data_IF_689832060986
#
_entry.id   IF_689832060986
#
_cell.length_a   1.000
_cell.length_b   1.000
_cell.length_c   1.000
_cell.angle_alpha   90.00
_cell.angle_beta   90.00
_cell.angle_gamma   90.00
#
_symmetry.space_group_name_H-M   'P 1'
#
loop_
_entity.id
_entity.type
_entity.pdbx_description
1 polymer ?
#
# COMPACT_ATOMS: atom_id res chain seq x y z
N UNK A 1 1.36 -23.79 11.45
CA UNK A 1 -0.21 -23.91 11.09
C UNK A 1 -0.82 -23.38 9.83
N UNK A 2 0.05 -22.67 9.34
CA UNK A 2 -0.72 -22.50 7.75
C UNK A 2 -0.15 -23.28 6.74
N UNK A 3 0.49 -23.98 6.89
CA UNK A 3 1.31 -25.11 5.68
C UNK A 3 1.61 -24.48 4.10
N UNK A 4 2.61 -23.22 4.71
CA UNK A 4 3.07 -22.30 3.87
C UNK A 4 4.13 -23.16 2.74
N UNK A 5 4.58 -22.98 1.54
CA UNK A 5 5.47 -23.26 1.08
C UNK A 5 6.54 -22.91 1.90
N UNK A 6 8.20 -23.61 1.22
CA UNK A 6 9.13 -23.33 1.79
C UNK A 6 9.87 -21.92 2.11
N UNK A 7 9.41 -21.61 0.41
CA UNK A 7 10.02 -19.87 0.10
C UNK A 7 8.96 -19.19 1.02
N UNK A 8 7.94 -19.10 1.43
CA UNK A 8 7.20 -18.09 2.18
C UNK A 8 7.57 -18.69 3.30
N UNK A 9 8.11 -19.52 4.54
CA UNK A 9 8.16 -19.87 5.33
C UNK A 9 9.75 -18.78 5.31
N UNK A 10 10.60 -19.14 4.64
CA UNK A 10 11.97 -18.40 4.59
C UNK A 10 11.63 -16.83 4.53
N UNK A 11 10.46 -16.23 3.75
CA UNK A 11 10.33 -15.15 3.41
C UNK A 11 9.94 -14.53 4.71
N UNK A 12 9.10 -15.31 5.57
CA UNK A 12 8.30 -14.73 7.35
C UNK A 12 9.42 -14.46 7.61
N UNK A 13 10.60 -15.75 8.26
CA UNK A 13 11.56 -15.38 9.02
C UNK A 13 12.11 -14.36 8.57
N UNK A 14 12.78 -13.95 7.25
CA UNK A 14 13.71 -12.57 6.74
C UNK A 14 12.89 -11.66 7.08
N UNK A 15 11.99 -11.42 6.94
CA UNK A 15 11.27 -10.16 7.32
C UNK A 15 10.78 -9.90 9.04
N UNK A 16 10.77 -11.27 9.71
CA UNK A 16 10.60 -10.90 11.11
C UNK A 16 11.81 -10.23 11.18
N UNK A 17 13.18 -10.67 10.97
CA UNK A 17 14.80 -10.04 11.28
C UNK A 17 14.70 -8.76 10.76
N UNK A 18 13.93 -8.22 9.74
CA UNK A 18 14.42 -6.92 9.34
C UNK A 18 13.29 -6.59 10.45
N UNK A 19 11.95 -6.70 10.35
CA UNK A 19 11.11 -6.01 11.90
C UNK A 19 11.63 -5.64 12.70
N UNK A 20 12.97 -6.63 13.55
CA UNK A 20 13.31 -6.59 14.64
C UNK A 20 14.80 -5.62 14.58
N UNK A 21 15.13 -5.30 13.26
CA UNK A 21 16.02 -4.42 12.63
C UNK A 21 15.65 -3.07 12.66
N UNK A 22 14.67 -2.91 11.94
CA UNK A 22 13.85 -1.49 11.66
C UNK A 22 13.64 -0.41 13.07
N UNK A 23 14.10 0.52 12.61
CA UNK A 23 13.03 2.04 13.74
C UNK A 23 11.76 1.85 13.52
N UNK A 24 11.19 2.55 13.72
CA UNK A 24 10.25 3.38 13.61
C UNK A 24 10.52 4.57 12.79
N UNK A 25 9.70 5.16 11.71
CA UNK A 25 10.21 6.63 11.72
C UNK A 25 10.11 7.72 12.32
N UNK A 26 10.40 8.89 12.38
CA UNK A 26 10.34 9.71 13.26
C UNK A 26 9.37 10.74 13.25
N UNK A 27 8.46 10.45 12.02
CA UNK A 27 7.70 11.67 11.48
C UNK A 27 6.12 10.92 11.08
N UNK A 28 5.15 11.55 10.92
CA UNK A 28 3.48 11.27 11.38
C UNK A 28 3.29 11.39 12.52
N UNK A 29 1.76 10.51 12.33
CA UNK A 29 1.18 10.78 13.49
C UNK A 29 1.75 10.13 15.01
N UNK A 30 2.32 10.47 16.14
CA UNK A 30 1.98 9.40 17.21
C UNK A 30 1.38 8.09 17.42
N UNK A 31 2.23 6.62 17.33
CA UNK A 31 1.76 5.73 17.46
C UNK A 31 1.69 5.04 18.74
N UNK A 32 2.09 6.13 19.45
CA UNK A 32 1.98 5.74 20.96
C UNK A 32 0.78 5.67 21.72
N UNK A 33 0.85 4.40 22.41
CA UNK A 33 -0.49 3.75 22.83
C UNK A 33 -0.65 2.59 22.02
N UNK A 34 0.03 2.07 20.75
CA UNK A 34 -0.15 0.99 20.26
C UNK A 34 0.95 0.02 20.65
N UNK A 35 0.92 -0.89 22.01
CA UNK A 35 1.41 -1.90 22.53
C UNK A 35 2.02 -3.02 21.73
N UNK A 36 2.60 -3.07 20.83
CA UNK A 36 3.05 -4.59 19.86
C UNK A 36 3.02 -6.17 20.91
N UNK A 37 3.42 -5.57 21.90
CA UNK A 37 3.58 -6.98 22.85
C UNK A 37 2.16 -7.39 23.04
N UNK A 38 0.98 -7.06 23.02
CA UNK A 38 -0.39 -6.56 23.72
C UNK A 38 -1.23 -7.15 22.42
N UNK A 39 -0.76 -6.89 21.11
CA UNK A 39 -1.24 -7.61 19.48
C UNK A 39 -1.23 -8.40 19.41
N UNK A 40 -2.39 -9.51 19.76
CA UNK A 40 -2.53 -10.88 18.66
C UNK A 40 -2.13 -10.61 17.29
N UNK A 41 -1.54 -11.05 16.57
CA UNK A 41 -0.62 -11.26 14.98
C UNK A 41 -2.00 -11.76 14.53
N UNK A 42 -2.20 -12.89 14.91
CA UNK A 42 -3.54 -13.76 14.40
C UNK A 42 -4.24 -14.28 15.05
N UNK A 43 -5.61 -14.07 14.70
CA UNK A 43 -6.99 -14.71 15.39
C UNK A 43 -7.43 -15.48 14.38
N UNK A 44 -7.57 -16.93 14.74
CA UNK A 44 -8.43 -18.23 13.93
C UNK A 44 -10.35 -17.83 13.98
N UNK A 45 -10.88 -17.47 12.79
CA UNK A 45 -12.17 -17.37 13.06
C UNK A 45 -12.55 -18.67 13.44
N UNK A 46 -13.62 -18.89 14.21
CA UNK A 46 -14.89 -20.21 14.71
C UNK A 46 -15.20 -21.00 13.41
N UNK A 47 -14.91 -20.77 12.12
CA UNK A 47 -15.73 -21.44 11.27
C UNK A 47 -14.32 -21.22 9.96
N UNK A 48 -14.56 -22.24 9.19
CA UNK A 48 -14.01 -22.34 7.94
C UNK A 48 -14.74 -21.46 6.49
N UNK A 49 -13.91 -21.23 5.88
CA UNK A 49 -14.59 -20.72 4.67
C UNK A 49 -15.67 -21.06 3.80
N UNK A 50 -16.27 -20.61 3.38
CA UNK A 50 -17.73 -21.28 3.00
C UNK A 50 -17.85 -20.12 1.42
N UNK A 51 -18.49 -20.75 0.57
CA UNK A 51 -18.87 -20.59 -0.89
C UNK A 51 -20.59 -20.14 -0.89
N UNK A 52 -21.04 -20.95 -0.26
CA UNK A 52 -22.39 -20.44 0.16
C UNK A 52 -22.54 -19.07 1.28
N UNK A 53 -23.66 -18.45 0.53
CA UNK A 53 -23.59 -17.31 2.29
C UNK A 53 -24.33 -18.28 3.28
N UNK A 54 -25.60 -19.03 2.53
CA UNK A 54 -26.25 -20.17 3.96
C UNK A 54 -25.70 -20.40 4.86
N UNK A 55 -24.55 -21.04 4.30
CA UNK A 55 -23.77 -22.22 5.27
C UNK A 55 -22.69 -21.02 6.36
N UNK A 56 -22.93 -19.55 6.12
CA UNK A 56 -22.15 -18.86 6.75
C UNK A 56 -22.47 -18.87 8.38
N UNK A 57 -21.75 -19.11 9.29
CA UNK A 57 -22.23 -19.07 10.87
C UNK A 57 -23.25 -18.27 11.02
N UNK A 58 -24.37 -18.10 11.31
CA UNK A 58 -25.64 -16.68 12.04
C UNK A 58 -24.93 -15.41 12.48
N UNK A 59 -24.13 -15.78 14.02
CA UNK A 59 -23.08 -14.16 14.68
C UNK A 59 -22.03 -13.74 13.29
N UNK A 60 -21.82 -14.45 12.15
CA UNK A 60 -20.98 -13.78 11.48
C UNK A 60 -22.14 -12.71 10.54
N UNK A 61 -23.13 -13.47 10.03
CA UNK A 61 -24.01 -13.25 9.16
C UNK A 61 -24.58 -11.89 9.68
N UNK A 62 -24.87 -11.65 10.86
CA UNK A 62 -25.68 -10.67 11.79
C UNK A 62 -24.47 -9.13 11.76
N UNK A 63 -23.14 -9.58 12.19
CA UNK A 63 -22.10 -8.69 11.84
C UNK A 63 -22.05 -8.22 10.43
N UNK A 64 -21.99 -8.99 9.47
CA UNK A 64 -22.29 -8.25 8.30
C UNK A 64 -23.35 -8.04 7.96
N UNK A 65 -24.36 -8.17 8.06
CA UNK A 65 -25.77 -7.46 7.79
C UNK A 65 -25.71 -5.49 8.88
N UNK A 66 -24.99 -5.81 9.79
CA UNK A 66 -25.32 -4.54 11.06
C UNK A 66 -24.24 -3.72 9.95
N UNK A 67 -23.71 -4.11 9.39
CA UNK A 67 -22.79 -3.04 8.66
C UNK A 67 -23.00 -2.44 7.22
N UNK A 68 -24.60 -3.25 6.94
CA UNK A 68 -25.30 -2.61 5.47
C UNK A 68 -24.54 -3.12 4.83
N UNK A 69 -24.42 -4.02 4.63
CA UNK A 69 -24.04 -5.04 3.02
C UNK A 69 -25.17 -5.67 2.75
N UNK A 70 -26.35 -5.32 2.27
CA UNK A 70 -27.27 -5.98 1.82
C UNK A 70 -27.32 -7.44 1.22
N UNK A 71 -28.22 -8.13 1.20
CA UNK A 71 -28.11 -9.55 0.53
C UNK A 71 -28.55 -9.01 -0.54
N UNK A 72 -29.19 -8.33 -1.40
CA UNK A 72 -29.43 -7.45 -2.74
C UNK A 72 -27.49 -6.87 -3.39
N UNK A 73 -26.65 -6.20 -2.68
CA UNK A 73 -25.61 -6.18 -3.08
C UNK A 73 -24.39 -7.34 -3.18
N UNK A 74 -24.54 -8.29 -2.65
CA UNK A 74 -24.23 -9.45 -2.65
C UNK A 74 -24.13 -10.03 -4.05
N UNK A 75 -25.54 -9.67 -3.88
CA UNK A 75 -26.08 -10.73 -5.87
C UNK A 75 -25.65 -9.71 -6.90
N UNK A 76 -25.74 -8.42 -6.57
CA UNK A 76 -25.53 -7.52 -7.55
C UNK A 76 -23.89 -7.55 -8.40
N UNK A 77 -22.92 -7.84 -7.03
CA UNK A 77 -21.53 -7.94 -7.40
C UNK A 77 -21.35 -9.34 -8.60
N UNK A 78 -19.96 -8.61 -8.66
CA UNK A 78 -19.39 -9.83 -9.68
C UNK A 78 -18.59 -11.23 -9.23
N UNK A 79 -18.11 -10.75 -7.94
CA UNK A 79 -17.81 -11.84 -6.57
C UNK A 79 -17.49 -10.85 -5.12
N UNK A 80 -17.46 -11.79 -4.69
CA UNK A 80 -17.36 -10.71 -2.80
C UNK A 80 -16.54 -12.24 -1.87
N UNK A 81 -15.57 -11.30 -1.48
CA UNK A 81 -15.16 -11.81 -0.49
C UNK A 81 -15.62 -11.39 1.20
N UNK A 82 -15.06 -12.12 1.98
CA UNK A 82 -15.43 -11.34 3.32
C UNK A 82 -14.51 -12.60 4.46
N UNK A 83 -13.60 -11.54 4.31
CA UNK A 83 -12.65 -12.30 6.10
C UNK A 83 -13.69 -11.65 7.59
N UNK A 84 -13.40 -12.61 7.99
CA UNK A 84 -12.83 -11.81 9.72
C UNK A 84 -12.34 -12.61 10.30
N UNK A 85 -11.35 -11.38 10.54
CA UNK A 85 -10.29 -11.70 11.59
C UNK A 85 -8.88 -11.77 10.97
N UNK A 86 -8.42 -13.07 11.28
CA UNK A 86 -7.18 -13.39 10.00
C UNK A 86 -7.59 -14.67 9.03
N UNK A 87 -8.90 -14.82 8.66
CA UNK A 87 -8.96 -15.82 7.49
C UNK A 87 -10.31 -15.32 6.88
N UNK A 88 -10.16 -15.64 5.59
CA UNK A 88 -11.72 -15.43 4.98
C UNK A 88 -13.04 -16.60 5.52
N UNK A 89 -13.87 -16.02 5.72
CA UNK A 89 -15.14 -16.91 5.91
C UNK A 89 -15.85 -17.28 4.72
N UNK A 90 -16.36 -16.34 4.06
CA UNK A 90 -17.36 -16.44 2.80
C UNK A 90 -16.13 -15.72 1.30
N UNK A 91 -16.02 -16.65 0.41
CA UNK A 91 -16.23 -16.37 -1.00
C UNK A 91 -16.86 -16.83 -2.06
N UNK A 92 -17.33 -15.88 -2.91
CA UNK A 92 -18.21 -16.42 -4.22
C UNK A 92 -18.04 -15.47 -5.02
N UNK A 93 -18.02 -16.36 -6.40
CA UNK A 93 -17.47 -15.59 -7.83
C UNK A 93 -18.27 -15.99 -8.59
N UNK A 94 -19.56 -14.86 -9.45
CA UNK A 94 -20.13 -15.61 -10.63
C UNK A 94 -19.93 -16.46 -11.27
N UNK A 95 -20.10 -17.15 -11.93
CA UNK A 95 -19.82 -18.03 -12.69
C UNK A 95 -19.93 -17.93 -14.42
N UNK A 96 -20.86 -16.94 -14.69
CA UNK A 96 -20.18 -15.83 -15.58
C UNK A 96 -18.83 -14.81 -15.81
N UNK A 97 -18.25 -14.71 -14.96
CA UNK A 97 -17.03 -13.99 -14.52
C UNK A 97 -16.09 -14.76 -15.15
N UNK A 98 -16.14 -16.14 -13.84
CA UNK A 98 -15.39 -17.02 -13.85
C UNK A 98 -15.09 -17.73 -15.36
N UNK A 99 -16.12 -18.14 -15.66
CA UNK A 99 -15.75 -18.67 -17.79
C UNK A 99 -15.64 -17.64 -18.29
N UNK A 100 -14.89 -16.22 -17.91
CA UNK A 100 -14.13 -15.57 -18.44
C UNK A 100 -12.51 -15.40 -18.21
N UNK A 101 -12.17 -16.96 -17.58
CA UNK A 101 -10.99 -16.63 -16.43
C UNK A 101 -10.73 -15.59 -15.65
N UNK A 102 -11.67 -15.17 -15.19
CA UNK A 102 -11.45 -14.26 -13.58
C UNK A 102 -11.28 -15.09 -12.62
N UNK A 103 -9.78 -14.52 -12.41
CA UNK A 103 -9.72 -15.68 -10.61
C UNK A 103 -9.92 -14.52 -9.67
N UNK A 104 -10.72 -15.08 -8.94
CA UNK A 104 -11.06 -14.19 -7.62
C UNK A 104 -10.81 -15.06 -6.38
N UNK A 105 -9.43 -15.56 -5.11
CA UNK A 105 -9.33 -16.01 -4.64
C UNK A 105 -8.92 -15.33 -3.31
N UNK A 106 -8.67 -16.32 -2.30
CA UNK A 106 -8.10 -15.99 -1.28
C UNK A 106 -6.43 -16.32 -1.10
N UNK A 107 -5.31 -15.13 -0.46
CA UNK A 107 -4.25 -15.59 -0.87
C UNK A 107 -3.61 -16.85 -0.64
N UNK A 108 -4.10 -17.31 0.33
CA UNK A 108 -3.13 -18.80 1.07
C UNK A 108 -3.86 -19.65 0.09
N UNK A 109 -5.05 -19.56 -0.11
CA UNK A 109 -5.01 -20.66 -1.44
C UNK A 109 -4.36 -20.58 -3.08
N UNK A 110 -3.97 -19.37 -3.42
CA UNK A 110 -3.30 -18.79 -4.51
C UNK A 110 -1.95 -19.27 -4.32
N UNK A 111 -1.36 -19.21 -3.47
CA UNK A 111 -0.09 -18.96 -2.59
C UNK A 111 0.52 -21.08 -2.99
N UNK A 112 -0.79 -21.47 -3.00
CA UNK A 112 -0.21 -23.37 -2.75
C UNK A 112 -1.08 -23.90 -4.33
N UNK A 113 -1.74 -23.38 -4.56
CA UNK A 113 -2.75 -23.69 -6.43
C UNK A 113 -2.12 -23.33 -7.51
N UNK A 114 -2.76 -23.68 -8.50
CA UNK A 114 -2.11 -23.11 -9.57
C UNK A 114 -1.63 -21.74 -10.28
N UNK A 115 -2.06 -20.84 -9.28
CA UNK A 115 -1.68 -19.56 -9.55
C UNK A 115 -0.26 -19.52 -8.26
N UNK A 116 0.36 -20.39 -7.68
CA UNK A 116 1.46 -20.15 -6.79
C UNK A 116 2.80 -19.59 -7.57
N UNK A 117 2.75 -19.85 -8.96
CA UNK A 117 4.08 -19.41 -9.30
C UNK A 117 3.71 -17.53 -9.93
N UNK A 118 2.73 -17.49 -9.99
CA UNK A 118 2.07 -15.98 -9.92
C UNK A 118 2.62 -15.38 -8.97
N UNK A 119 1.54 -16.01 -7.95
CA UNK A 119 1.94 -14.68 -6.56
C UNK A 119 3.45 -14.89 -6.09
N UNK A 120 4.47 -15.96 -6.49
CA UNK A 120 5.58 -15.79 -6.31
C UNK A 120 6.35 -14.66 -6.86
N UNK A 121 6.32 -14.99 -8.24
CA UNK A 121 6.50 -13.79 -9.01
C UNK A 121 6.05 -12.05 -8.30
N UNK A 122 5.12 -12.41 -7.92
CA UNK A 122 4.57 -10.61 -7.63
C UNK A 122 4.37 -10.25 -6.16
N UNK A 123 4.08 -11.42 -5.28
CA UNK A 123 3.97 -11.13 -3.72
C UNK A 123 5.07 -10.60 -2.93
N UNK A 124 5.10 -9.24 -2.57
CA UNK A 124 5.91 -8.57 -1.60
C UNK A 124 7.15 -8.09 -2.71
N UNK A 125 6.79 -7.66 -4.02
CA UNK A 125 7.76 -6.96 -5.01
C UNK A 125 7.47 -5.67 -5.32
N UNK A 126 6.67 -4.90 -5.08
CA UNK A 126 5.93 -3.35 -4.97
C UNK A 126 6.38 -3.17 -3.49
N UNK A 127 5.81 -3.70 -2.66
CA UNK A 127 5.63 -3.31 -1.22
C UNK A 127 6.65 -4.29 -0.83
N UNK A 128 7.93 -3.47 -0.06
CA UNK A 128 9.26 -4.92 0.45
C UNK A 128 8.99 -4.81 1.93
N UNK A 129 9.54 -5.57 2.65
CA UNK A 129 10.07 -5.59 3.94
C UNK A 129 10.97 -4.70 4.56
N UNK A 130 11.48 -4.20 3.42
CA UNK A 130 12.40 -3.06 3.66
C UNK A 130 11.95 -1.45 3.44
N UNK A 131 10.73 -0.93 2.95
CA UNK A 131 10.24 -0.09 3.23
C UNK A 131 9.44 1.09 4.21
N UNK A 132 9.33 -0.01 5.62
CA UNK A 132 8.90 0.04 7.11
C UNK A 132 8.84 -0.79 7.90
N UNK A 133 8.82 -0.79 9.11
CA UNK A 133 8.60 -1.65 10.17
C UNK A 133 7.40 -2.17 9.72
N UNK A 134 6.23 -1.47 9.69
CA UNK A 134 5.23 -2.28 9.59
C UNK A 134 5.02 -3.31 8.55
N UNK A 135 5.53 -2.96 6.93
CA UNK A 135 5.89 -3.81 6.02
C UNK A 135 6.48 -5.05 6.21
N UNK A 136 7.89 -4.88 7.02
CA UNK A 136 8.27 -5.95 7.41
C UNK A 136 7.95 -6.91 8.35
N UNK A 137 7.03 -6.11 9.38
CA UNK A 137 5.88 -7.24 9.85
C UNK A 137 5.07 -7.59 9.36
N UNK A 138 4.41 -6.74 8.44
CA UNK A 138 3.65 -7.61 7.27
C UNK A 138 3.92 -9.20 6.78
N UNK A 139 4.93 -8.70 6.03
CA UNK A 139 5.94 -10.09 5.78
C UNK A 139 5.98 -11.36 6.50
N UNK A 140 6.15 -11.36 7.84
CA UNK A 140 6.62 -11.93 9.08
C UNK A 140 4.92 -12.37 8.96
N UNK A 141 4.25 -11.98 9.18
CA UNK A 141 2.66 -12.39 10.01
C UNK A 141 1.76 -12.38 9.10
N UNK A 142 1.81 -12.21 7.62
CA UNK A 142 0.47 -11.79 7.13
C UNK A 142 -0.63 -12.88 6.72
N UNK A 143 -2.14 -12.69 7.03
CA UNK A 143 -3.16 -13.76 6.40
C UNK A 143 -3.72 -13.33 5.91
N UNK A 144 -4.85 -14.15 5.14
CA UNK A 144 -5.98 -13.73 4.75
C UNK A 144 -5.87 -13.00 3.16
N UNK A 145 -6.33 -11.76 2.86
CA UNK A 145 -6.75 -10.91 1.99
C UNK A 145 -6.81 -11.76 0.53
N UNK A 146 -6.69 -11.12 -0.46
CA UNK A 146 -7.27 -11.38 -1.43
C UNK A 146 -6.43 -11.62 -2.99
N UNK A 147 -6.42 -12.68 -3.75
CA UNK A 147 -6.02 -12.51 -5.12
C UNK A 147 -6.78 -12.84 -6.25
N UNK A 148 -6.49 -11.58 -6.65
CA UNK A 148 -7.06 -11.47 -8.08
C UNK A 148 -6.29 -11.44 -9.52
N UNK A 149 -6.91 -12.08 -10.77
CA UNK A 149 -6.26 -11.98 -11.74
C UNK A 149 -7.44 -11.74 -12.72
N UNK A 150 -7.52 -10.67 -13.96
CA UNK A 150 -8.24 -10.04 -14.69
C UNK A 150 -7.66 -10.54 -15.90
N UNK A 151 -7.86 -11.73 -16.92
CA UNK A 151 -6.97 -11.67 -18.00
C UNK A 151 -7.33 -10.92 -19.13
N UNK A 152 -6.02 -10.98 -20.19
CA UNK A 152 -5.93 -9.93 -21.12
C UNK A 152 -7.58 -9.57 -21.66
N UNK A 153 -8.10 -8.21 -21.96
CA UNK A 153 -8.74 -8.38 -23.00
C UNK A 153 -10.16 -8.22 -22.46
N UNK A 154 -10.38 -8.34 -20.91
CA UNK A 154 -11.63 -9.06 -20.35
C UNK A 154 -11.76 -7.90 -19.19
N UNK A 155 -13.32 -7.80 -19.42
CA UNK A 155 -13.42 -5.88 -18.96
C UNK A 155 -15.02 -6.53 -18.35
N UNK A 156 -14.62 -6.41 -16.94
CA UNK A 156 -15.58 -6.19 -16.36
C UNK A 156 -16.47 -5.20 -16.11
N UNK A 157 -17.83 -5.15 -16.08
CA UNK A 157 -18.84 -3.78 -16.13
C UNK A 157 -19.17 -3.91 -14.57
N UNK A 158 -19.05 -5.14 -13.67
CA UNK A 158 -19.56 -5.10 -12.33
C UNK A 158 -18.58 -5.00 -11.31
N UNK A 159 -18.31 -4.79 -10.28
CA UNK A 159 -17.17 -4.60 -9.47
C UNK A 159 -17.11 -5.77 -8.65
N UNK A 160 -15.87 -6.46 -8.45
CA UNK A 160 -15.59 -7.42 -7.06
C UNK A 160 -15.45 -6.61 -5.83
N UNK A 161 -15.89 -7.21 -4.74
CA UNK A 161 -15.79 -6.43 -3.98
C UNK A 161 -14.92 -7.35 -2.31
N UNK A 162 -13.83 -6.86 -1.74
CA UNK A 162 -13.77 -7.72 -0.35
C UNK A 162 -14.30 -6.79 0.47
N UNK A 163 -14.31 -7.70 2.01
CA UNK A 163 -14.95 -7.02 3.26
C UNK A 163 -14.21 -7.54 4.20
N UNK A 164 -13.34 -6.72 4.87
CA UNK A 164 -12.03 -6.95 5.82
C UNK A 164 -12.89 -6.66 7.13
N UNK A 165 -13.29 -7.89 7.98
CA UNK A 165 -13.71 -7.42 9.43
C UNK A 165 -12.67 -7.97 10.61
N UNK A 166 -12.52 -6.84 11.29
CA UNK A 166 -11.41 -7.16 12.70
C UNK A 166 -11.90 -7.17 13.86
N UNK A 167 -12.72 -8.40 14.22
CA UNK A 167 -13.68 -8.48 15.51
C UNK A 167 -12.96 -8.96 16.95
N UNK A 168 -11.45 -9.50 16.31
CA UNK A 168 -10.97 -9.83 17.64
C UNK A 168 -10.71 -8.18 18.76
N UNK A 169 -10.75 -8.65 19.97
CA UNK A 169 -10.12 -7.44 20.83
C UNK A 169 -8.71 -7.29 20.85
N UNK A 170 -7.68 -6.28 21.06
CA UNK A 170 -6.23 -6.53 20.90
C UNK A 170 -5.80 -7.24 20.01
N UNK A 171 -6.27 -7.40 18.54
CA UNK A 171 -5.65 -7.99 17.38
C UNK A 171 -4.89 -7.04 16.35
N UNK A 172 -4.61 -7.48 15.72
CA UNK A 172 -3.65 -7.31 14.18
C UNK A 172 -4.89 -8.18 13.24
N UNK A 173 -4.89 -6.80 12.35
CA UNK A 173 -5.58 -7.78 10.88
C UNK A 173 -4.22 -7.40 9.85
N UNK A 174 -3.55 -8.23 9.23
CA UNK A 174 -2.53 -8.46 8.32
C UNK A 174 -2.53 -8.68 7.22
N UNK A 175 -3.79 -8.35 6.01
CA UNK A 175 -4.32 -8.94 5.45
C UNK A 175 -3.26 -8.71 3.68
N UNK A 176 -3.44 -9.31 3.08
CA UNK A 176 -2.25 -9.66 1.99
C UNK A 176 -3.29 -9.30 0.74
N UNK A 177 -3.40 -8.20 -0.22
CA UNK A 177 -4.02 -8.38 -1.41
C UNK A 177 -3.13 -7.96 -2.40
N UNK A 178 -3.16 -8.81 -2.93
CA UNK A 178 -2.52 -8.71 -4.55
C UNK A 178 -3.78 -8.82 -6.04
N UNK A 179 -3.77 -7.70 -6.92
CA UNK A 179 -4.36 -7.47 -8.19
C UNK A 179 -3.91 -7.39 -9.20
N UNK A 180 -4.02 -8.19 -10.44
CA UNK A 180 -3.25 -8.03 -11.59
C UNK A 180 -4.35 -7.63 -12.57
N UNK A 181 -4.50 -6.83 -13.24
CA UNK A 181 -5.45 -6.81 -14.26
C UNK A 181 -4.58 -6.32 -15.60
N UNK A 182 -4.39 -7.55 -16.66
CA UNK A 182 -3.74 -8.07 -17.60
C UNK A 182 -3.93 -6.77 -18.85
N UNK A 183 -3.27 -7.20 -19.60
CA UNK A 183 -2.91 -6.31 -21.08
C UNK A 183 -4.68 -5.89 -21.29
N UNK A 184 -4.80 -5.03 -21.54
CA UNK A 184 -5.95 -3.78 -21.92
C UNK A 184 -7.32 -4.58 -21.23
N UNK A 185 -7.04 -5.89 -20.89
CA UNK A 185 -8.55 -5.45 -19.33
C UNK A 185 -9.00 -3.92 -18.47
N UNK A 186 -10.16 -4.24 -17.94
CA UNK A 186 -10.72 -3.32 -17.00
C UNK A 186 -11.28 -4.25 -15.65
N UNK A 187 -11.01 -3.63 -14.63
CA UNK A 187 -11.34 -3.93 -12.83
C UNK A 187 -11.70 -3.07 -11.97
N UNK A 188 -13.01 -3.00 -11.70
CA UNK A 188 -13.29 -1.73 -10.44
C UNK A 188 -13.21 -3.15 -9.05
N UNK A 189 -12.19 -2.36 -8.54
CA UNK A 189 -12.10 -3.38 -6.76
C UNK A 189 -12.60 -2.32 -6.07
N UNK A 190 -13.54 -3.22 -5.04
CA UNK A 190 -14.26 -2.44 -3.71
C UNK A 190 -13.31 -3.11 -2.17
N UNK A 191 -12.87 -2.55 -1.39
CA UNK A 191 -12.52 -2.70 -0.67
C UNK A 191 -13.23 -2.06 0.82
N UNK A 192 -13.78 -2.84 2.10
CA UNK A 192 -14.61 -2.69 2.82
C UNK A 192 -13.97 -2.91 3.88
N UNK A 193 -13.42 -1.99 5.24
CA UNK A 193 -13.22 -2.20 6.27
C UNK A 193 -13.80 -2.07 7.60
N UNK A 194 -13.73 -2.46 8.36
CA UNK A 194 -14.58 -2.15 9.80
C UNK A 194 -13.92 -3.02 10.90
N UNK A 195 -14.19 -2.36 11.85
CA UNK A 195 -13.80 -2.87 13.80
C UNK A 195 -15.04 -2.24 14.41
N UNK A 196 -15.72 -3.70 16.04
CA UNK A 196 -15.99 -2.87 16.45
C UNK A 196 -15.65 -1.91 17.54
N UNK A 197 -16.00 -1.37 18.18
CA UNK A 197 -15.69 -0.53 19.29
C UNK A 197 -15.05 -0.97 20.51
N UNK A 198 -13.30 -0.94 20.46
CA UNK A 198 -13.40 -1.47 21.78
C UNK A 198 -12.37 -0.47 22.46
N UNK A 199 -12.49 -0.96 23.93
CA UNK A 199 -11.26 -0.07 25.26
C UNK A 199 -9.74 -0.22 24.97
N UNK A 200 -9.34 -1.21 23.76
CA UNK A 200 -7.70 -1.36 23.50
C UNK A 200 -7.39 -1.22 22.77
N UNK A 201 -5.94 -1.27 21.69
CA UNK A 201 -5.96 -0.59 21.05
C UNK A 201 -5.73 -1.84 19.97
N UNK A 202 -6.31 -2.10 18.60
CA UNK A 202 -6.68 -2.53 17.76
C UNK A 202 -5.26 -2.08 16.27
N UNK A 203 -4.77 -3.42 15.74
CA UNK A 203 -3.52 -2.84 14.51
C UNK A 203 -4.33 -2.94 13.27
N UNK A 204 -4.74 -2.43 11.95
CA UNK A 204 -4.49 -2.63 10.74
C UNK A 204 -3.48 -2.54 9.79
N UNK A 205 -2.41 -3.44 9.40
CA UNK A 205 -1.45 -3.09 8.59
C UNK A 205 -1.37 -4.24 7.47
N UNK A 206 -2.12 -3.74 6.75
CA UNK A 206 -2.65 -4.76 5.75
C UNK A 206 -1.70 -4.15 4.31
N UNK A 207 -1.43 -4.88 3.75
CA UNK A 207 -0.36 -4.84 2.22
C UNK A 207 -1.30 -5.26 0.66
N UNK A 208 -1.47 -4.41 -0.26
CA UNK A 208 -1.96 -4.22 -1.32
C UNK A 208 -1.31 -3.54 -2.40
N UNK A 209 -1.19 -4.93 -3.41
CA UNK A 209 -0.20 -4.14 -4.37
C UNK A 209 -0.79 -4.63 -5.81
N UNK A 210 -0.63 -3.62 -6.90
CA UNK A 210 -1.87 -3.20 -7.82
C UNK A 210 -0.84 -3.86 -9.17
N UNK A 211 -0.65 -4.53 -10.04
CA UNK A 211 -0.34 -4.52 -11.27
C UNK A 211 -1.25 -4.70 -12.45
N UNK A 212 -1.15 -3.07 -13.27
CA UNK A 212 -1.74 -2.36 -13.94
C UNK A 212 -0.70 -2.69 -15.62
N UNK A 213 -1.70 -3.82 -16.07
CA UNK A 213 -0.51 -4.26 -17.43
C UNK A 213 -0.98 -3.05 -18.67
N UNK A 214 -0.09 -2.81 -19.80
CA UNK A 214 -0.55 -2.13 -20.92
C UNK A 214 -1.61 -2.20 -21.04
N UNK A 215 -2.23 -0.99 -20.91
CA UNK A 215 -3.57 -0.34 -21.82
C UNK A 215 -5.31 -0.48 -20.51
N UNK A 216 -4.22 -1.34 -19.65
CA UNK A 216 -5.18 -1.75 -18.76
C UNK A 216 -6.03 -0.64 -17.61
N UNK A 217 -7.03 -0.67 -17.38
CA UNK A 217 -7.57 -0.30 -16.39
C UNK A 217 -7.92 -0.70 -14.56
N UNK A 218 -7.38 -0.29 -13.70
CA UNK A 218 -7.94 -0.52 -12.36
C UNK A 218 -8.96 0.66 -11.71
N UNK A 219 -9.70 0.57 -11.35
CA UNK A 219 -10.44 1.44 -9.85
C UNK A 219 -10.33 0.97 -8.79
N UNK A 220 -9.59 1.18 -8.21
CA UNK A 220 -9.50 0.71 -6.25
C UNK A 220 -10.63 1.45 -5.29
N UNK A 221 -11.30 1.03 -5.04
CA UNK A 221 -12.24 1.66 -4.24
C UNK A 221 -11.89 1.47 -2.79
N UNK A 222 -11.67 2.11 -1.82
CA UNK A 222 -11.59 2.05 -0.23
C UNK A 222 -12.67 2.56 0.77
N UNK A 223 -13.34 1.85 1.60
CA UNK A 223 -14.53 2.70 2.45
C UNK A 223 -13.85 2.14 3.71
N UNK A 224 -12.77 2.85 4.41
CA UNK A 224 -12.56 2.20 6.11
C UNK A 224 -13.50 3.17 7.09
N UNK A 225 -14.08 2.44 7.68
CA UNK A 225 -14.38 3.07 9.04
C UNK A 225 -15.04 1.79 10.04
N UNK A 226 -13.17 2.22 10.33
CA UNK A 226 -13.01 2.07 11.92
C UNK A 226 -13.11 2.18 13.03
N UNK A 227 -13.17 1.55 14.23
CA UNK A 227 -13.45 2.14 15.49
C UNK A 227 -12.28 2.96 15.86
N UNK A 228 -12.15 3.90 16.98
CA UNK A 228 -11.63 5.34 17.41
C UNK A 228 -10.11 4.74 18.12
N UNK A 229 -10.31 3.10 18.44
CA UNK A 229 -9.11 2.29 18.89
C UNK A 229 -8.50 2.05 17.77
N UNK A 230 -8.11 1.71 16.77
CA UNK A 230 -7.70 1.07 15.61
C UNK A 230 -6.19 2.22 15.09
N UNK A 231 -5.28 1.69 14.96
CA UNK A 231 -4.30 1.74 14.49
C UNK A 231 -4.19 1.19 13.10
N UNK A 232 -4.27 2.15 11.98
CA UNK A 232 -4.52 1.83 10.59
C UNK A 232 -3.08 2.08 9.65
N UNK A 233 -2.23 1.78 10.15
CA UNK A 233 -0.92 1.34 9.20
C UNK A 233 -0.99 0.63 7.86
N UNK A 234 -1.99 0.76 6.98
CA UNK A 234 -1.83 -0.03 5.86
C UNK A 234 -0.75 0.82 4.78
N UNK A 235 -0.36 -0.30 3.70
CA UNK A 235 0.35 0.14 2.89
C UNK A 235 -0.53 -0.19 1.39
N UNK A 236 -0.64 0.75 0.23
CA UNK A 236 -1.08 0.46 -0.87
C UNK A 236 0.01 0.91 -1.85
N UNK A 237 0.21 0.20 -2.93
CA UNK A 237 0.96 0.40 -4.01
C UNK A 237 0.65 -0.25 -5.64
N UNK A 238 0.90 0.81 -6.48
CA UNK A 238 0.43 0.39 -7.83
C UNK A 238 1.71 0.30 -8.85
N UNK A 239 2.21 -0.46 -9.97
CA UNK A 239 2.89 -0.22 -10.76
C UNK A 239 1.95 -0.50 -12.08
N UNK A 240 2.32 0.77 -13.03
CA UNK A 240 1.23 0.82 -13.79
C UNK A 240 2.00 0.90 -15.11
N UNK A 241 1.86 0.40 -16.27
CA UNK A 241 2.73 -0.30 -17.55
C UNK A 241 2.10 0.78 -18.45
N UNK A 242 2.35 0.60 -19.94
CA UNK A 242 2.29 1.70 -21.02
C UNK A 242 0.64 1.87 -21.21
N UNK A 243 0.40 3.15 -21.34
CA UNK A 243 -1.06 3.48 -21.16
C UNK A 243 -1.51 2.55 -20.55
N UNK A 244 -1.51 2.24 -19.24
CA UNK A 244 -2.64 1.76 -18.12
C UNK A 244 -3.10 2.70 -17.12
N UNK A 245 -3.84 2.99 -16.61
CA UNK A 245 -4.83 3.79 -15.42
C UNK A 245 -4.82 3.20 -13.96
N UNK A 246 -4.56 3.72 -13.37
CA UNK A 246 -5.28 3.46 -12.00
C UNK A 246 -5.42 4.53 -11.31
N UNK A 247 -6.93 4.57 -10.96
CA UNK A 247 -7.58 5.45 -10.12
C UNK A 247 -8.03 5.10 -8.57
N UNK A 248 -7.28 5.52 -7.89
CA UNK A 248 -7.82 5.29 -6.06
C UNK A 248 -8.67 6.25 -5.79
N UNK A 249 -9.68 5.48 -5.36
CA UNK A 249 -10.92 6.22 -4.42
C UNK A 249 -10.83 5.85 -3.26
N UNK A 250 -10.63 6.68 -1.95
CA UNK A 250 -10.74 6.49 -0.91
C UNK A 250 -11.36 7.16 0.11
N UNK A 251 -12.02 6.80 1.40
CA UNK A 251 -13.22 7.29 2.45
C UNK A 251 -12.15 6.45 3.56
N UNK A 252 -11.69 7.95 4.47
CA UNK A 252 -11.15 7.48 5.69
C UNK A 252 -12.16 8.00 6.62
N UNK A 253 -12.82 7.10 7.22
CA UNK A 253 -13.51 7.31 8.88
C UNK A 253 -13.44 6.48 9.80
N UNK A 254 -13.06 7.10 10.98
CA UNK A 254 -12.81 6.06 11.92
C UNK A 254 -11.24 6.52 12.39
N UNK A 255 -10.67 5.39 12.78
CA UNK A 255 -9.33 4.89 13.56
C UNK A 255 -8.97 6.10 14.57
N UNK A 256 -8.28 5.67 15.41
CA UNK A 256 -7.17 6.34 16.18
C UNK A 256 -6.48 7.30 15.36
N UNK A 257 -5.36 6.83 15.28
CA UNK A 257 -4.11 7.11 14.59
C UNK A 257 -4.61 6.28 12.82
N UNK A 258 -4.26 6.88 11.70
CA UNK A 258 -4.30 6.11 9.87
C UNK A 258 -3.54 7.14 9.24
N UNK A 259 -2.77 6.51 8.88
CA UNK A 259 -1.12 6.36 7.79
C UNK A 259 -1.46 5.98 6.51
N UNK A 260 -1.89 6.49 5.40
CA UNK A 260 -2.81 5.89 4.06
C UNK A 260 -2.20 6.87 3.06
N UNK A 261 -1.28 6.06 2.54
CA UNK A 261 -0.50 6.97 1.19
C UNK A 261 -0.78 5.60 0.15
N UNK A 262 -0.99 5.34 -0.66
CA UNK A 262 -1.64 5.34 -1.55
C UNK A 262 -0.02 5.42 -2.87
N UNK A 263 0.48 4.69 -3.81
CA UNK A 263 1.43 5.14 -4.25
C UNK A 263 1.45 4.08 -5.62
N UNK A 264 1.78 5.30 -6.86
CA UNK A 264 1.87 4.83 -8.18
C UNK A 264 2.94 5.12 -8.29
N UNK A 265 3.66 4.18 -9.49
CA UNK A 265 4.80 4.08 -10.18
C UNK A 265 4.22 3.61 -11.78
N UNK A 266 4.12 4.84 -12.25
CA UNK A 266 3.92 5.20 -13.47
C UNK A 266 4.81 4.72 -14.78
N UNK A 267 5.14 3.38 -14.71
CA UNK A 267 6.23 3.20 -15.47
C UNK A 267 6.61 3.22 -16.46
N UNK A 268 5.40 3.16 -17.21
CA UNK A 268 5.37 2.82 -18.90
C UNK A 268 4.62 4.31 -19.20
N UNK A 269 4.84 4.79 -20.35
CA UNK A 269 4.65 5.63 -21.60
C UNK A 269 3.52 5.96 -21.68
N UNK A 270 2.92 7.15 -21.42
CA UNK A 270 1.28 7.45 -21.39
C UNK A 270 0.38 6.97 -20.29
N UNK A 271 1.07 6.17 -19.28
CA UNK A 271 0.35 6.07 -18.19
C UNK A 271 -0.31 7.21 -17.37
N UNK A 272 -1.52 6.79 -15.83
CA UNK A 272 -1.84 7.72 -15.57
C UNK A 272 -2.35 7.34 -14.43
N UNK A 273 -2.12 8.45 -13.20
CA UNK A 273 -3.29 7.73 -11.93
C UNK A 273 -4.15 8.79 -10.97
N UNK A 274 -5.32 8.54 -11.02
CA UNK A 274 -5.85 9.48 -10.46
C UNK A 274 -6.45 8.85 -9.01
N UNK A 275 -6.42 10.02 -8.05
CA UNK A 275 -6.61 9.66 -6.57
C UNK A 275 -7.96 11.22 -6.41
N UNK A 276 -8.85 10.18 -5.35
CA UNK A 276 -9.95 11.23 -4.91
C UNK A 276 -9.75 10.48 -3.64
N UNK A 277 -9.37 11.45 -2.68
CA UNK A 277 -9.71 11.37 -1.20
C UNK A 277 -11.19 11.62 -0.16
N UNK A 278 -11.16 11.42 0.73
CA UNK A 278 -11.92 12.04 1.32
C UNK A 278 -11.53 11.52 2.81
N UNK A 279 -11.42 12.78 3.69
CA UNK A 279 -11.30 12.09 5.21
C UNK A 279 -12.15 13.03 6.09
N UNK A 280 -12.41 12.33 7.71
CA UNK A 280 -13.11 13.06 8.49
C UNK A 280 -12.88 12.47 9.83
N UNK A 281 -11.84 13.16 9.99
CA UNK A 281 -11.65 12.83 11.31
C UNK A 281 -11.77 13.94 12.46
N UNK A 282 -12.87 13.20 13.82
CA UNK A 282 -13.23 13.50 14.65
C UNK A 282 -12.44 14.20 16.07
N UNK A 283 -12.60 14.05 17.68
CA UNK A 283 -12.34 13.94 18.49
C UNK A 283 -11.08 12.86 18.95
N UNK A 284 -10.04 12.51 19.06
CA UNK A 284 -9.31 12.10 19.63
C UNK A 284 -8.93 11.04 18.23
N UNK A 285 -8.57 11.36 16.97
CA UNK A 285 -8.53 10.91 15.57
C UNK A 285 -7.12 11.89 15.46
N UNK A 286 -6.22 11.02 14.77
CA UNK A 286 -5.27 12.03 13.95
C UNK A 286 -5.16 11.16 12.84
N UNK A 287 -5.59 11.58 11.20
CA UNK A 287 -5.80 10.90 10.07
C UNK A 287 -4.77 11.95 9.60
N UNK A 288 -3.50 11.02 9.01
CA UNK A 288 -2.45 11.50 7.99
C UNK A 288 -2.64 10.58 6.80
N UNK A 289 -3.09 11.42 5.67
CA UNK A 289 -3.51 10.81 4.56
C UNK A 289 -3.18 11.46 3.24
N UNK A 290 -2.90 10.72 2.18
CA UNK A 290 -2.38 11.70 0.95
C UNK A 290 -2.37 10.03 -0.24
N UNK A 291 -1.75 10.37 -1.38
CA UNK A 291 -1.05 10.05 -1.94
C UNK A 291 0.44 10.29 -2.54
N UNK A 292 1.06 9.34 -2.90
CA UNK A 292 2.36 9.04 -3.79
C UNK A 292 2.47 8.91 -5.23
N UNK A 293 3.10 9.55 -5.58
CA UNK A 293 3.32 9.13 -7.31
C UNK A 293 4.67 9.51 -7.87
N UNK A 294 5.13 8.28 -8.64
CA UNK A 294 6.30 8.24 -9.25
C UNK A 294 6.04 8.33 -10.99
N UNK A 295 6.81 9.04 -11.72
CA UNK A 295 6.57 9.06 -13.02
C UNK A 295 7.97 8.89 -13.98
N UNK A 296 8.26 7.69 -13.71
CA UNK A 296 9.29 6.98 -15.11
C UNK A 296 8.87 6.90 -16.40
N UNK A 297 7.90 6.44 -16.55
CA UNK A 297 7.46 6.80 -18.37
C UNK A 297 7.20 7.82 -19.38
N UNK A 298 7.38 8.53 -20.21
CA UNK A 298 7.00 9.09 -20.50
C UNK A 298 6.09 10.04 -21.25
N UNK A 299 5.48 11.30 -20.98
CA UNK A 299 4.04 11.72 -20.91
C UNK A 299 3.09 10.72 -19.64
N UNK A 300 3.56 10.72 -19.15
CA UNK A 300 2.38 10.60 -17.51
C UNK A 300 2.06 11.09 -16.82
N UNK A 301 0.92 11.02 -16.66
CA UNK A 301 0.04 12.22 -16.03
C UNK A 301 -0.58 11.88 -14.29
N UNK A 302 -0.74 12.73 -13.93
CA UNK A 302 -0.87 12.35 -12.05
C UNK A 302 -2.18 13.64 -11.43
N UNK A 303 -3.17 13.25 -11.03
CA UNK A 303 -4.33 13.70 -10.38
C UNK A 303 -4.97 13.69 -9.21
N UNK A 304 -4.85 14.68 -8.16
CA UNK A 304 -5.09 14.25 -7.24
C UNK A 304 -6.28 15.25 -6.35
N UNK A 305 -6.99 14.70 -5.94
CA UNK A 305 -8.37 15.90 -5.40
C UNK A 305 -9.05 14.97 -4.03
N UNK A 306 -8.63 16.07 -3.30
CA UNK A 306 -8.79 15.58 -1.76
C UNK A 306 -9.75 16.56 -0.94
N UNK A 307 -10.55 15.86 -0.39
CA UNK A 307 -11.54 16.79 0.84
C UNK A 307 -11.18 15.63 2.11
N UNK A 308 -11.28 16.87 3.25
CA UNK A 308 -11.05 16.65 4.47
C UNK A 308 -12.23 17.73 5.37
N UNK A 309 -12.67 17.15 6.21
CA UNK A 309 -13.18 17.83 7.18
C UNK A 309 -12.97 17.19 8.87
N UNK A 310 -12.08 18.03 9.44
CA UNK A 310 -12.00 18.11 10.98
C UNK A 310 -12.67 19.00 11.71
N UNK A 311 -13.22 18.40 12.93
CA UNK A 311 -14.26 18.38 13.84
C UNK A 311 -13.88 17.86 15.57
N UNK A 312 -14.13 18.90 16.51
CA UNK A 312 -13.93 18.69 17.68
C UNK A 312 -12.53 18.34 18.00
N UNK A 313 -11.88 18.74 17.91
CA UNK A 313 -9.41 18.59 17.94
C UNK A 313 -9.67 17.43 17.32
N UNK A 314 -10.00 16.77 16.50
CA UNK A 314 -9.61 15.72 15.63
C UNK A 314 -8.68 16.32 14.55
N UNK A 315 -7.42 15.70 13.94
CA UNK A 315 -6.20 16.45 13.07
C UNK A 315 -6.66 15.59 11.82
N UNK A 316 -6.58 16.39 10.57
CA UNK A 316 -6.31 15.65 9.39
C UNK A 316 -5.28 16.36 8.35
N UNK A 317 -4.40 15.46 8.08
CA UNK A 317 -3.36 16.07 7.73
C UNK A 317 -3.35 15.68 6.38
N UNK A 318 -2.73 16.34 5.06
CA UNK A 318 -2.48 15.79 3.56
C UNK A 318 -1.43 16.07 2.99
N UNK A 319 -0.72 14.63 2.97
CA UNK A 319 0.74 14.24 2.23
C UNK A 319 0.42 14.08 1.17
N UNK A 320 0.97 14.82 -0.31
CA UNK A 320 1.22 14.22 -1.25
C UNK A 320 2.68 14.06 -1.55
N UNK A 321 3.12 13.66 -2.19
CA UNK A 321 4.83 13.42 -3.12
C UNK A 321 4.73 12.84 -4.57
N UNK A 322 4.91 13.80 -5.46
CA UNK A 322 4.85 13.70 -6.76
C UNK A 322 6.33 13.89 -7.10
N UNK A 323 7.09 12.36 -7.78
CA UNK A 323 8.34 12.53 -8.31
C UNK A 323 8.60 12.49 -9.54
N UNK A 324 9.36 12.96 -10.21
CA UNK A 324 9.68 12.89 -11.40
C UNK A 324 11.21 12.09 -11.64
N UNK A 325 11.09 10.99 -12.40
CA UNK A 325 12.74 10.54 -12.97
C UNK A 325 12.59 9.11 -12.29
N UNK A 326 13.58 8.44 -12.85
CA UNK A 326 13.98 7.39 -11.68
C UNK A 326 14.10 6.99 -10.20
N UNK A 327 14.27 5.29 -9.64
CA UNK A 327 14.85 5.59 -8.34
C UNK A 327 15.96 6.30 -8.04
N UNK A 328 17.18 6.18 -8.85
CA UNK A 328 17.76 6.93 -8.30
C UNK A 328 17.74 8.25 -8.21
N UNK A 329 16.59 9.21 -8.86
CA UNK A 329 16.42 10.72 -8.64
C UNK A 329 15.82 10.81 -7.26
N UNK A 330 15.08 9.75 -7.35
CA UNK A 330 13.94 9.90 -5.59
C UNK A 330 15.08 9.75 -4.30
N UNK A 331 15.82 8.61 -4.82
CA UNK A 331 16.94 8.06 -3.70
C UNK A 331 17.94 9.50 -3.14
N UNK A 332 18.26 9.80 -4.59
CA UNK A 332 19.36 11.38 -4.63
C UNK A 332 18.20 12.44 -4.03
N UNK A 333 17.07 12.41 -3.95
CA UNK A 333 16.37 13.71 -3.84
C UNK A 333 15.75 13.87 -2.23
N UNK A 334 15.78 12.24 -1.39
CA UNK A 334 15.49 11.91 -0.63
C UNK A 334 16.24 11.93 0.66
N UNK A 335 18.02 11.61 -0.10
CA UNK A 335 18.85 11.76 0.84
C UNK A 335 19.66 13.27 0.91
N UNK A 336 19.64 14.10 -0.71
CA UNK A 336 19.76 15.69 -0.37
C UNK A 336 18.42 16.56 1.10
N UNK A 337 17.03 16.10 1.24
CA UNK A 337 15.89 16.45 1.77
C UNK A 337 16.43 16.43 2.98
N UNK A 338 17.24 14.94 3.52
CA UNK A 338 17.57 14.75 4.65
C UNK A 338 18.66 15.23 5.05
N UNK A 339 19.74 15.37 3.94
CA UNK A 339 20.85 16.25 4.50
C UNK A 339 20.84 17.89 5.08
N UNK A 340 19.48 18.30 4.02
CA UNK A 340 19.75 20.26 4.10
C UNK A 340 18.55 20.61 5.51
N UNK A 341 17.78 19.77 5.76
CA UNK A 341 16.88 20.31 7.10
C UNK A 341 16.97 20.62 7.90
N UNK A 342 16.84 21.93 8.43
CA UNK A 342 17.36 22.59 9.32
C UNK A 342 19.24 22.85 9.32
N UNK A 343 19.33 23.39 8.01
CA UNK A 343 20.61 24.04 7.52
C UNK A 343 20.79 25.75 7.61
N UNK A 344 21.31 26.21 7.26
CA UNK A 344 21.64 27.48 6.78
C UNK A 344 21.52 27.48 5.03
N UNK A 345 21.09 28.46 4.11
CA UNK A 345 21.03 28.46 2.81
C UNK A 345 22.68 27.85 2.38
N UNK A 346 23.41 28.35 2.90
CA UNK A 346 24.78 28.82 2.20
C UNK A 346 25.74 27.37 2.43
N UNK A 347 25.45 26.71 4.02
CA UNK A 347 25.63 25.42 3.82
C UNK A 347 24.60 24.42 3.11
N UNK A 348 23.32 24.38 2.88
CA UNK A 348 22.86 23.86 1.74
C UNK A 348 23.68 23.83 0.53
N UNK A 349 23.48 24.80 -0.29
CA UNK A 349 24.17 25.19 -1.67
C UNK A 349 25.80 24.74 -1.70
N UNK A 350 26.04 25.13 -0.45
CA UNK A 350 27.87 24.23 -0.53
C UNK A 350 27.41 22.34 -0.57
N UNK A 351 26.54 22.04 -0.01
CA UNK A 351 26.41 20.51 0.11
C UNK A 351 26.07 20.15 -1.34
N UNK A 352 25.19 21.12 -1.95
CA UNK A 352 24.85 20.33 -3.37
C UNK A 352 26.26 21.09 -4.87
N UNK A 353 26.79 21.97 -4.09
CA UNK A 353 27.98 22.20 -5.12
C UNK A 353 28.80 20.58 -5.17
N UNK A 354 29.51 20.74 -3.76
CA UNK A 354 30.41 19.37 -3.29
C UNK A 354 29.80 18.26 -4.11
N UNK A 355 28.40 17.75 -4.21
CA UNK A 355 27.59 16.41 -4.14
C UNK A 355 27.46 16.68 -6.02
N UNK A 356 27.37 17.95 -6.70
CA UNK A 356 27.58 18.01 -7.95
C UNK A 356 29.07 17.59 -8.80
N UNK A 357 29.87 18.05 -8.03
CA UNK A 357 31.31 17.86 -8.22
C UNK A 357 31.48 16.12 -7.96
N UNK A 358 31.03 15.66 -7.16
CA UNK A 358 31.57 14.32 -6.64
C UNK A 358 31.03 13.44 -8.20
N UNK A 359 29.65 13.95 -8.68
CA UNK A 359 28.72 13.17 -9.77
C UNK A 359 29.97 13.02 -11.18
N UNK A 360 30.22 14.34 -11.13
CA UNK A 360 31.44 14.65 -12.31
C UNK A 360 32.77 14.18 -12.30
N UNK A 361 33.01 13.88 -11.09
CA UNK A 361 34.42 12.67 -10.72
C UNK A 361 35.23 14.16 -10.28
N UNK A 362 34.98 15.42 -9.89
CA UNK A 362 35.66 16.53 -9.66
C UNK A 362 36.23 16.90 -8.20
N UNK A 363 35.17 16.09 -7.28
CA UNK A 363 35.52 15.84 -5.86
C UNK A 363 36.49 15.20 -5.28
N UNK A 364 37.52 15.82 -4.49
CA UNK A 364 38.37 14.80 -3.14
C UNK A 364 37.86 14.30 -2.30
N UNK A 365 38.16 13.09 -1.95
CA UNK A 365 37.97 11.88 -0.76
C UNK A 365 37.56 12.82 0.04
N UNK A 366 37.86 13.92 0.78
CA UNK A 366 37.83 14.86 1.83
C UNK A 366 36.24 15.58 1.22
N UNK A 367 35.92 15.97 0.31
CA UNK A 367 34.60 16.62 -0.20
C UNK A 367 33.63 15.93 -0.04
N UNK A 368 33.85 14.00 -1.01
CA UNK A 368 33.14 13.09 -0.63
C UNK A 368 32.33 12.75 0.65
N UNK A 369 33.80 12.72 1.38
CA UNK A 369 33.67 12.12 2.75
C UNK A 369 32.80 13.44 3.91
N UNK A 370 32.13 14.30 3.66
CA UNK A 370 31.56 15.38 4.13
C UNK A 370 30.38 15.38 3.66
N UNK A 371 30.25 14.24 2.13
CA UNK A 371 28.48 14.09 2.06
C UNK A 371 28.00 13.19 2.09
N UNK A 372 28.56 12.33 3.41
CA UNK A 372 27.83 11.51 4.39
C UNK A 372 26.77 10.50 3.50
N UNK A 373 25.63 10.55 3.65
CA UNK A 373 24.59 9.33 2.78
C UNK A 373 24.42 9.26 1.41
N UNK A 374 24.88 10.69 1.05
CA UNK A 374 25.19 11.14 -0.83
C UNK A 374 26.12 10.95 -1.04
N UNK A 375 27.36 10.24 -0.13
CA UNK A 375 28.41 9.12 -0.38
C UNK A 375 28.14 8.21 -1.29
N UNK A 376 27.17 7.54 -1.04
CA UNK A 376 26.69 5.90 -1.75
C UNK A 376 26.25 5.98 -2.99
N UNK A 377 26.04 7.39 -3.29
CA UNK A 377 25.71 7.79 -4.92
C UNK A 377 27.35 8.03 -5.27
N UNK A 378 28.18 7.76 -5.30
CA UNK A 378 29.46 8.07 -5.91
C UNK A 378 29.74 7.47 -7.48
N UNK A 379 29.29 6.03 -7.22
CA UNK A 379 29.45 5.20 -8.40
C UNK A 379 28.53 5.51 -9.82
N UNK A 380 27.22 6.33 -9.58
CA UNK A 380 26.75 7.05 -10.38
C UNK A 380 27.31 8.14 -11.30
N UNK A 381 28.89 8.65 -10.93
CA UNK A 381 29.45 9.08 -12.07
C UNK A 381 29.73 8.43 -12.88
N UNK A 382 30.44 6.68 -12.98
CA UNK A 382 30.30 5.88 -13.89
C UNK A 382 29.12 5.27 -14.59
N UNK A 383 27.97 5.83 -14.63
CA UNK A 383 26.67 5.60 -14.86
C UNK A 383 26.39 6.56 -15.87
N UNK A 384 26.95 7.06 -17.21
CA UNK A 384 26.35 8.57 -18.28
C UNK A 384 24.74 8.83 -18.20
N UNK A 385 24.05 7.71 -18.24
CA UNK A 385 22.14 7.43 -18.29
C UNK A 385 21.72 7.98 -16.91
N UNK A 386 22.31 7.42 -15.86
CA UNK A 386 21.71 7.71 -14.29
C UNK A 386 22.24 9.25 -14.06
N UNK A 387 23.29 9.52 -14.29
CA UNK A 387 24.13 11.12 -13.90
C UNK A 387 22.23 12.03 -13.90
N UNK A 388 21.73 12.36 -14.85
CA UNK A 388 21.30 13.21 -14.93
C UNK A 388 19.55 12.63 -13.98
N UNK A 389 19.70 11.65 -13.59
CA UNK A 389 18.46 11.43 -12.58
C UNK A 389 18.96 11.50 -11.27
N UNK A 390 20.97 11.51 -10.83
CA UNK A 390 20.82 11.63 -10.09
C UNK A 390 20.93 13.25 -8.96
N UNK A 391 21.23 14.02 -10.28
CA UNK A 391 21.89 15.81 -10.13
C UNK A 391 20.31 15.70 -10.55
N UNK A 392 19.42 15.81 -10.51
CA UNK A 392 17.93 16.58 -10.75
C UNK A 392 17.63 17.35 -9.48
N UNK A 393 17.58 16.47 -8.22
CA UNK A 393 17.19 17.34 -6.93
C UNK A 393 17.63 18.27 -6.79
N UNK A 394 19.19 17.72 -7.01
CA UNK A 394 20.44 19.31 -6.01
C UNK A 394 20.23 20.25 -7.34
N UNK A 395 20.33 20.37 -8.35
CA UNK A 395 20.19 21.43 -8.67
C UNK A 395 18.80 22.29 -8.99
N UNK A 396 17.58 21.60 -8.71
CA UNK A 396 16.79 21.90 -8.35
C UNK A 396 16.50 22.83 -7.20
N UNK A 397 17.56 22.40 -5.96
CA UNK A 397 17.38 23.18 -5.15
C UNK A 397 18.51 24.43 -5.42
N UNK A 398 19.58 24.07 -6.22
CA UNK A 398 20.66 24.94 -6.07
C UNK A 398 19.80 26.68 -7.38
N UNK A 399 18.20 26.18 -7.90
CA UNK A 399 17.46 26.90 -8.44
C UNK A 399 16.22 27.81 -7.62
N UNK A 400 16.34 27.28 -6.54
CA UNK A 400 15.14 27.05 -5.67
C UNK A 400 16.17 27.99 -4.36
N UNK A 401 17.15 28.37 -4.08
CA UNK A 401 17.36 28.77 -3.39
C UNK A 401 18.54 30.05 -3.80
#
# INVERSE_FOLDING_TARGET
EKSDPAWMQQFRLESLQIYNEMKLPNWGPSIEGLDMDHIATYVRPNTKMRNDWKDVPEDIKETFERLGIPQAERKSLAGVGAQYDSELVYHNVKDSVAAEGVVYTDMESAQKGEYADMVRKYFMKLVTPHDHKFAALHGAVWSGGSFVYVPKGVHLSIPLQSYFRLNAKGAGQFEHTLIIVDEGASLHFIEGCSAPKYNVANLHAGCVELYVKKGAKLRYSTIENWSKNMYNLNTKRALVEEGGVIEWVSGSFGSHVGCLYPMSILKGDNSRMEFTGVTFAGAGQDLDTGAKVVHVGKNTSSYMNTRSISKSGGVSTFRSSVGDGCAISQASADIMLGMIVGKQKDAALKLGETFLKMIQGEATEEEIDSLEEASALRDIAHMPARVKCAVLGWRTLKEAL
#
